data_IF_607634822248
#
_entry.id   IF_607634822248
#
_cell.length_a   1.000
_cell.length_b   1.000
_cell.length_c   1.000
_cell.angle_alpha   90.00
_cell.angle_beta   90.00
_cell.angle_gamma   90.00
#
_symmetry.space_group_name_H-M   'P 1'
#
loop_
_entity.id
_entity.type
_entity.pdbx_description
1 polymer ?
#
# COMPACT_ATOMS: atom_id res chain seq x y z
N UNK A 1 6.37 5.82 29.36
CA UNK A 1 5.76 5.07 29.05
C UNK A 1 4.88 5.16 27.86
N UNK A 2 4.18 6.48 27.45
CA UNK A 2 3.99 7.00 26.15
C UNK A 2 4.48 6.97 24.87
N UNK A 3 5.93 7.36 25.38
CA UNK A 3 6.92 7.13 24.17
C UNK A 3 7.56 5.29 23.53
N UNK A 4 7.24 4.60 25.00
CA UNK A 4 7.56 3.30 24.47
C UNK A 4 6.43 2.68 23.74
N UNK A 5 5.15 3.26 23.92
CA UNK A 5 4.17 2.76 23.11
C UNK A 5 3.88 3.29 21.77
N UNK A 6 4.26 4.01 21.29
CA UNK A 6 4.99 4.79 19.77
C UNK A 6 5.54 4.20 19.37
N UNK A 7 7.49 3.81 20.13
CA UNK A 7 8.03 3.50 19.22
C UNK A 7 7.57 1.85 18.38
N UNK A 8 7.12 1.46 19.80
CA UNK A 8 6.36 -0.30 19.57
C UNK A 8 4.87 0.08 18.28
N UNK A 9 4.47 0.84 18.39
CA UNK A 9 3.07 1.03 17.30
C UNK A 9 3.90 1.31 16.07
N UNK A 10 5.20 2.34 15.78
CA UNK A 10 5.94 2.40 14.52
C UNK A 10 6.70 1.24 14.32
N UNK A 11 7.34 0.49 15.51
CA UNK A 11 7.59 -0.74 14.46
C UNK A 11 7.16 -1.72 14.04
N UNK A 12 5.96 -2.00 14.21
CA UNK A 12 4.65 -2.78 13.98
C UNK A 12 4.65 -2.72 12.44
N UNK A 13 3.94 -1.10 12.28
CA UNK A 13 4.14 -0.53 11.03
C UNK A 13 4.94 -0.76 10.18
N UNK A 14 6.14 -0.74 10.51
CA UNK A 14 7.31 -1.16 9.86
C UNK A 14 7.26 -2.79 9.74
N UNK A 15 7.38 -3.55 10.37
CA UNK A 15 6.93 -4.97 9.72
C UNK A 15 6.03 -5.02 9.26
N UNK A 16 4.70 -4.47 8.79
CA UNK A 16 4.02 -4.47 8.16
C UNK A 16 3.60 -3.77 6.92
N UNK A 17 4.20 -2.87 6.80
CA UNK A 17 5.03 -2.43 5.84
C UNK A 17 5.89 -3.11 4.82
N UNK A 18 6.81 -3.54 5.31
CA UNK A 18 8.02 -4.69 4.81
C UNK A 18 6.97 -5.80 4.23
N UNK A 19 6.52 -6.21 5.30
CA UNK A 19 5.68 -7.63 4.55
C UNK A 19 4.91 -7.34 3.43
N UNK A 20 4.06 -5.84 3.40
CA UNK A 20 3.44 -5.60 2.08
C UNK A 20 4.43 -5.50 1.07
N UNK A 21 5.62 -4.74 1.23
CA UNK A 21 6.21 -4.82 0.27
C UNK A 21 6.63 -5.89 -0.39
N UNK A 22 6.82 -7.21 0.32
CA UNK A 22 7.32 -8.61 0.25
C UNK A 22 6.51 -8.90 -1.01
N UNK A 23 4.88 -8.89 -0.64
CA UNK A 23 3.85 -9.18 -1.27
C UNK A 23 3.37 -8.46 -2.79
N UNK A 24 4.13 -7.34 -2.82
CA UNK A 24 3.99 -6.28 -3.78
C UNK A 24 5.12 -6.74 -4.48
N UNK A 25 6.60 -7.16 -4.34
CA UNK A 25 7.45 -7.45 -4.99
C UNK A 25 7.36 -9.13 -6.04
N UNK A 26 6.51 -10.24 -4.84
CA UNK A 26 5.73 -11.07 -5.25
C UNK A 26 5.01 -11.37 -6.56
N UNK A 27 3.71 -9.92 -6.55
CA UNK A 27 2.45 -9.76 -7.61
C UNK A 27 3.10 -9.06 -8.19
N UNK A 28 4.26 -8.20 -8.42
CA UNK A 28 5.05 -7.17 -9.49
C UNK A 28 5.52 -8.65 -10.16
N UNK A 29 6.54 -9.37 -9.79
CA UNK A 29 7.62 -10.08 -10.47
C UNK A 29 6.39 -11.05 -11.51
N UNK A 30 5.80 -11.62 -10.67
CA UNK A 30 4.10 -12.60 -11.56
C UNK A 30 3.77 -12.01 -12.29
N UNK A 31 3.07 -10.39 -12.39
CA UNK A 31 2.62 -10.16 -13.17
C UNK A 31 3.56 -9.30 -14.83
N UNK A 32 4.86 -9.31 -14.33
CA UNK A 32 6.22 -9.22 -15.68
C UNK A 32 5.87 -10.63 -16.43
N UNK A 33 5.69 -11.41 -15.58
CA UNK A 33 5.74 -12.72 -16.73
C UNK A 33 4.93 -12.42 -17.86
N UNK A 34 3.57 -12.38 -17.54
CA UNK A 34 2.54 -12.04 -18.42
C UNK A 34 2.43 -10.67 -19.22
N UNK A 35 3.41 -9.91 -18.85
CA UNK A 35 3.69 -8.54 -19.84
C UNK A 35 3.90 -8.33 -20.96
N UNK A 36 4.95 -9.28 -21.93
CA UNK A 36 4.78 -9.08 -23.06
C UNK A 36 3.61 -9.82 -23.64
N UNK A 37 2.84 -10.17 -23.25
CA UNK A 37 1.52 -11.07 -23.78
C UNK A 37 0.74 -10.27 -24.21
N UNK A 38 0.76 -9.24 -22.88
CA UNK A 38 -0.41 -7.63 -23.00
C UNK A 38 0.14 -7.11 -23.57
N UNK A 39 1.31 -6.38 -24.08
CA UNK A 39 1.88 -5.62 -24.88
C UNK A 39 1.80 -6.11 -26.24
N UNK A 40 2.14 -7.47 -26.33
CA UNK A 40 1.52 -7.88 -28.24
C UNK A 40 0.20 -7.14 -28.35
N UNK A 41 -0.67 -7.49 -27.30
CA UNK A 41 -2.28 -7.51 -27.80
C UNK A 41 -2.60 -5.77 -27.83
N UNK A 42 -1.67 -4.90 -26.65
CA UNK A 42 -1.80 -3.75 -27.22
C UNK A 42 -1.01 -2.94 -27.94
N UNK A 43 -0.22 -3.44 -29.37
CA UNK A 43 0.00 -3.20 -30.66
C UNK A 43 -1.39 -2.96 -31.19
N UNK A 44 -2.38 -3.91 -31.36
CA UNK A 44 -3.44 -4.34 -32.00
C UNK A 44 -4.60 -3.48 -31.37
N UNK A 45 -5.24 -3.33 -30.15
CA UNK A 45 -6.48 -3.21 -29.46
C UNK A 45 -5.69 -1.83 -28.13
N UNK A 46 -6.66 -0.79 -28.53
CA UNK A 46 -6.75 0.48 -27.51
C UNK A 46 -7.24 -0.31 -25.91
N UNK A 47 -7.83 -1.36 -25.81
CA UNK A 47 -8.28 -1.93 -24.90
C UNK A 47 -7.81 -2.55 -23.45
N UNK A 48 -6.25 -2.79 -24.71
CA UNK A 48 -4.87 -3.93 -24.33
C UNK A 48 -4.22 -2.76 -23.57
N UNK A 49 -3.93 -1.50 -24.57
CA UNK A 49 -3.37 -0.80 -23.76
C UNK A 49 -3.63 0.24 -22.40
N UNK A 50 -4.93 0.17 -22.88
CA UNK A 50 -5.32 0.98 -21.22
C UNK A 50 -5.50 0.28 -20.09
N UNK A 51 -5.77 -1.39 -20.67
CA UNK A 51 -5.61 -2.45 -19.34
C UNK A 51 -4.23 -2.42 -18.83
N UNK A 52 -3.26 -2.31 -19.69
CA UNK A 52 -1.90 -2.31 -19.39
C UNK A 52 -1.53 -1.16 -18.41
N UNK A 53 -1.84 0.05 -18.89
CA UNK A 53 -1.23 1.12 -18.57
C UNK A 53 -1.83 1.54 -16.78
N UNK A 54 -2.83 0.80 -17.06
CA UNK A 54 -3.87 1.13 -15.61
C UNK A 54 -3.51 -0.18 -14.69
N UNK A 55 -2.52 -1.01 -14.66
CA UNK A 55 -2.24 -2.34 -14.27
C UNK A 55 -0.87 -1.54 -13.56
N UNK A 56 0.23 -1.23 -14.76
CA UNK A 56 1.24 -0.71 -14.19
C UNK A 56 1.18 0.49 -13.00
N UNK A 57 0.68 1.62 -13.53
CA UNK A 57 -0.09 2.72 -12.71
C UNK A 57 -0.59 2.21 -11.17
N UNK A 58 -1.43 1.25 -11.67
CA UNK A 58 -2.16 0.71 -9.68
C UNK A 58 -1.26 0.33 -8.96
N UNK A 59 0.17 -0.64 -9.33
CA UNK A 59 0.99 -1.27 -8.78
C UNK A 59 2.03 -0.27 -8.26
N UNK A 60 2.23 0.78 -9.32
CA UNK A 60 3.28 1.43 -9.24
C UNK A 60 3.04 2.63 -7.70
N UNK A 61 1.56 3.19 -7.76
CA UNK A 61 0.95 3.81 -7.14
C UNK A 61 0.68 3.03 -5.40
N UNK A 62 0.56 2.03 -5.22
CA UNK A 62 0.75 0.56 -4.17
C UNK A 62 2.45 0.39 -3.67
N UNK A 63 3.31 0.57 -4.80
CA UNK A 63 4.48 0.24 -4.63
C UNK A 63 4.93 1.79 -3.76
N UNK A 64 4.87 2.77 -4.43
CA UNK A 64 5.08 3.86 -3.76
C UNK A 64 4.56 4.09 -2.32
N UNK A 65 3.67 4.30 -2.42
CA UNK A 65 2.82 3.96 -1.13
C UNK A 65 3.14 3.48 -0.08
N UNK A 66 3.56 2.11 -0.03
CA UNK A 66 4.06 1.28 1.08
C UNK A 66 5.73 1.85 1.11
N UNK A 67 6.37 2.21 0.48
CA UNK A 67 7.94 2.29 0.94
C UNK A 67 7.76 3.61 1.47
N UNK A 68 6.61 4.85 1.04
CA UNK A 68 6.53 5.89 2.29
C UNK A 68 6.29 5.57 3.33
N UNK A 69 5.41 4.68 3.39
CA UNK A 69 4.80 4.26 4.81
C UNK A 69 5.98 3.64 5.93
N UNK A 70 6.98 2.91 4.50
CA UNK A 70 7.53 2.09 5.17
C UNK A 70 9.06 2.78 5.97
N UNK A 71 9.21 4.32 5.39
CA UNK A 71 10.47 4.79 5.63
C UNK A 71 9.80 5.34 6.57
N UNK A 72 8.79 6.09 6.63
CA UNK A 72 7.99 6.80 7.49
C UNK A 72 7.56 6.40 8.96
N UNK A 73 7.10 5.29 9.00
CA UNK A 73 7.48 3.84 9.96
C UNK A 73 9.02 3.99 10.95
N UNK A 74 10.13 3.27 10.12
CA UNK A 74 11.10 3.56 10.54
C UNK A 74 11.23 4.62 11.53
N UNK A 75 11.60 6.06 10.32
CA UNK A 75 11.81 7.54 10.66
C UNK A 75 11.62 7.61 12.26
N UNK A 76 10.06 7.73 12.30
CA UNK A 76 9.66 7.52 13.49
C UNK A 76 9.65 6.71 14.71
N UNK A 77 9.99 5.48 14.49
CA UNK A 77 10.55 4.62 15.67
C UNK A 77 11.93 5.37 16.13
N UNK A 78 12.83 5.55 15.35
CA UNK A 78 14.18 5.93 16.10
C UNK A 78 14.12 7.16 15.93
N UNK A 79 13.04 8.15 15.68
CA UNK A 79 13.52 9.91 15.96
C UNK A 79 12.53 10.77 16.02
N UNK A 80 11.21 10.23 16.48
CA UNK A 80 10.18 11.18 17.12
C UNK A 80 10.33 11.60 18.09
N UNK A 81 11.00 11.48 19.13
CA UNK A 81 11.79 12.62 20.16
C UNK A 81 11.91 13.76 19.73
N UNK A 82 12.81 13.82 18.42
CA UNK A 82 13.59 15.26 18.38
C UNK A 82 12.61 15.55 17.28
N UNK A 83 11.43 15.26 17.02
CA UNK A 83 10.58 15.93 15.75
C UNK A 83 9.04 16.62 16.80
N UNK A 84 9.03 17.90 16.14
CA UNK A 84 7.46 18.73 17.05
C UNK A 84 6.41 17.50 16.46
N UNK A 85 5.63 17.59 17.85
CA UNK A 85 4.53 16.88 17.99
C UNK A 85 3.44 17.12 17.06
N UNK A 86 3.18 18.43 16.24
CA UNK A 86 2.47 18.75 15.14
C UNK A 86 2.92 18.07 13.44
N UNK A 87 3.98 17.59 13.89
CA UNK A 87 4.88 17.15 12.42
C UNK A 87 4.48 15.26 12.88
N UNK A 88 5.04 14.96 13.98
CA UNK A 88 4.45 13.12 13.95
C UNK A 88 2.39 13.19 13.86
N UNK A 89 2.01 14.19 14.38
CA UNK A 89 0.68 14.04 14.31
C UNK A 89 0.10 14.10 12.36
N UNK A 90 0.70 14.90 11.98
CA UNK A 90 0.57 15.35 10.23
C UNK A 90 1.55 14.34 9.59
N UNK A 91 2.33 13.81 9.99
CA UNK A 91 3.10 12.33 9.49
C UNK A 91 2.07 10.82 9.36
N UNK A 92 0.94 10.75 10.71
CA UNK A 92 0.44 9.84 10.64
C UNK A 92 -0.51 9.67 9.85
N UNK A 93 -1.48 11.29 10.06
CA UNK A 93 -2.74 11.36 9.34
C UNK A 93 -2.18 11.69 7.99
N UNK A 94 -1.22 11.98 7.50
CA UNK A 94 -0.66 11.94 6.00
C UNK A 94 -0.51 10.61 5.25
N UNK A 95 0.25 9.60 5.99
CA UNK A 95 0.05 7.95 5.89
C UNK A 95 -0.63 7.76 5.55
N UNK A 96 -1.98 7.36 6.35
CA UNK A 96 -3.00 6.80 6.55
C UNK A 96 -4.14 7.37 5.56
N UNK A 97 -4.52 8.78 5.05
CA UNK A 97 -4.56 9.51 4.19
C UNK A 97 -4.03 8.66 2.61
N UNK A 98 -2.86 8.78 2.29
CA UNK A 98 -2.37 8.24 1.50
C UNK A 98 -2.72 6.88 1.39
N UNK A 99 -2.65 6.06 2.12
CA UNK A 99 -2.60 4.55 2.11
C UNK A 99 -4.35 4.26 1.62
N UNK A 100 -5.11 5.25 2.30
CA UNK A 100 -6.40 4.98 1.57
C UNK A 100 -6.96 5.31 0.21
N UNK A 101 -6.20 6.24 0.42
CA UNK A 101 -6.49 6.74 -1.60
C UNK A 101 -5.86 5.85 -2.33
N UNK A 102 -4.70 5.26 -2.05
CA UNK A 102 -3.83 4.15 -3.37
C UNK A 102 -4.75 3.00 -2.89
N UNK A 103 -5.19 2.07 -1.66
CA UNK A 103 -6.47 1.59 -1.72
C UNK A 103 -7.73 1.66 -2.58
N UNK A 104 -7.87 3.23 -2.78
CA UNK A 104 -9.57 3.18 -3.48
C UNK A 104 -8.54 3.30 -4.79
N UNK A 105 -7.57 3.80 -5.28
CA UNK A 105 -7.05 3.78 -6.48
C UNK A 105 -7.17 2.45 -7.25
N UNK A 106 -6.48 1.71 -6.47
CA UNK A 106 -6.44 -0.04 -6.64
C UNK A 106 -7.74 -0.68 -7.01
N UNK A 107 -8.52 -0.09 -5.93
CA UNK A 107 -9.39 -0.91 -5.79
C UNK A 107 -10.42 -1.03 -6.79
N UNK A 108 -10.75 0.35 -7.42
CA UNK A 108 -11.57 1.17 -8.21
C UNK A 108 -11.25 0.51 -9.80
N UNK A 109 -10.10 -0.15 -9.70
CA UNK A 109 -9.79 -0.37 -10.96
C UNK A 109 -9.64 -1.78 -11.24
N UNK A 110 -9.49 -2.97 -10.09
CA UNK A 110 -9.63 -4.33 -10.15
C UNK A 110 -11.10 -4.93 -9.58
N UNK A 111 -12.12 -3.67 -8.91
CA UNK A 111 -13.09 -4.04 -8.55
C UNK A 111 -13.99 -4.60 -9.40
N UNK A 112 -14.99 -6.07 -9.79
CA UNK A 112 -15.48 -6.38 -10.55
C UNK A 112 -15.05 -7.16 -11.37
N UNK A 113 -13.71 -7.75 -11.32
CA UNK A 113 -12.84 -8.41 -12.49
C UNK A 113 -13.37 -9.77 -11.74
N UNK A 114 -13.76 -10.55 -12.28
CA UNK A 114 -13.91 -12.01 -11.86
C UNK A 114 -13.53 -12.80 -12.45
N UNK A 115 -12.79 -13.89 -11.46
CA UNK A 115 -11.99 -14.68 -11.77
C UNK A 115 -12.21 -15.89 -13.38
N UNK A 116 -11.59 -16.38 -14.20
CA UNK A 116 -11.60 -16.84 -15.20
C UNK A 116 -11.33 -18.63 -15.19
N UNK A 117 -12.03 -19.07 -15.24
CA UNK A 117 -12.01 -20.84 -15.73
C UNK A 117 -10.51 -20.87 -16.53
N UNK A 118 -9.87 -21.80 -15.97
CA UNK A 118 -8.19 -22.47 -16.73
C UNK A 118 -7.45 -21.06 -17.07
N UNK A 119 -7.70 -19.98 -16.32
CA UNK A 119 -6.62 -18.93 -16.77
C UNK A 119 -5.76 -18.53 -15.45
N UNK A 120 -5.24 -19.40 -14.89
CA UNK A 120 -3.98 -19.34 -14.15
C UNK A 120 -3.69 -17.77 -13.33
N UNK A 121 -2.79 -17.66 -14.48
CA UNK A 121 -2.25 -16.04 -14.55
C UNK A 121 -2.94 -14.88 -13.84
N UNK A 122 -4.09 -14.63 -14.77
CA UNK A 122 -5.37 -13.96 -14.57
C UNK A 122 -5.87 -13.80 -13.16
N UNK A 123 -6.31 -14.96 -12.74
CA UNK A 123 -6.77 -15.28 -11.43
C UNK A 123 -5.99 -14.87 -10.02
N UNK A 124 -4.35 -15.74 -10.39
CA UNK A 124 -3.36 -14.55 -9.77
C UNK A 124 -3.17 -13.78 -9.58
N UNK A 125 -2.99 -12.90 -10.48
CA UNK A 125 -3.51 -11.23 -10.93
C UNK A 125 -4.50 -10.52 -9.30
N UNK A 126 -5.83 -11.21 -10.04
CA UNK A 126 -6.78 -10.61 -8.78
C UNK A 126 -6.47 -10.92 -7.98
N UNK A 127 -6.14 -12.01 -7.52
CA UNK A 127 -5.98 -12.69 -5.69
C UNK A 127 -4.78 -11.81 -5.10
N UNK A 128 -3.71 -11.80 -5.84
CA UNK A 128 -2.98 -10.84 -5.44
C UNK A 128 -2.76 -9.51 -5.50
N UNK A 129 -3.79 -8.75 -6.32
CA UNK A 129 -4.16 -7.70 -6.04
C UNK A 129 -6.03 -7.26 -4.45
N UNK A 130 -6.35 -8.58 -4.88
CA UNK A 130 -7.59 -8.23 -3.36
C UNK A 130 -6.62 -7.87 -2.40
N UNK A 131 -5.24 -9.19 -2.05
CA UNK A 131 -4.70 -9.15 -0.65
C UNK A 131 -3.70 -7.73 -1.22
N UNK A 132 -3.21 -7.11 -1.84
CA UNK A 132 -2.33 -5.97 -1.71
C UNK A 132 -3.39 -4.89 -1.29
N UNK A 133 -4.91 -4.87 -1.57
CA UNK A 133 -5.97 -3.73 -1.07
C UNK A 133 -6.23 -4.73 -0.11
N UNK A 134 -6.21 -5.50 0.79
CA UNK A 134 -6.57 -5.68 2.23
C UNK A 134 -5.62 -5.04 2.98
N UNK A 135 -4.20 -5.07 2.60
CA UNK A 135 -2.70 -4.81 3.42
C UNK A 135 -2.68 -3.50 3.26
N UNK A 136 -3.11 -2.62 2.57
CA UNK A 136 -3.30 -1.45 2.21
C UNK A 136 -4.27 -0.52 3.59
N UNK A 137 -5.73 -1.21 3.74
CA UNK A 137 -6.19 -1.01 4.63
C UNK A 137 -5.71 -1.39 5.71
N UNK A 138 -5.54 -2.26 6.26
CA UNK A 138 -4.57 -2.69 7.14
C UNK A 138 -3.45 -1.38 7.99
N UNK A 139 -2.82 -1.04 6.80
CA UNK A 139 -1.49 0.00 7.14
C UNK A 139 -2.36 1.36 7.46
N UNK A 140 -3.47 1.93 6.40
CA UNK A 140 -4.12 2.65 6.55
C UNK A 140 -4.72 2.59 8.19
N UNK A 141 -5.27 1.67 8.50
CA UNK A 141 -6.25 1.97 9.93
C UNK A 141 -5.10 1.97 10.56
N UNK A 142 -3.94 1.24 10.68
CA UNK A 142 -2.65 1.44 11.59
C UNK A 142 -2.25 3.00 12.29
N UNK A 143 -2.32 3.33 10.97
CA UNK A 143 -1.57 4.84 10.89
C UNK A 143 -2.79 5.64 11.51
N UNK A 144 -4.23 5.65 10.79
CA UNK A 144 -4.87 6.10 11.66
C UNK A 144 -5.51 5.63 13.17
N UNK A 145 -5.05 4.46 13.99
CA UNK A 145 -4.65 4.46 15.11
C UNK A 145 -3.79 5.18 16.35
N UNK A 146 -2.67 5.24 14.99
CA UNK A 146 -1.63 5.79 15.28
C UNK A 146 -2.04 7.58 15.92
N UNK A 147 -2.64 8.39 14.47
CA UNK A 147 -3.03 9.65 14.77
C UNK A 147 -3.90 10.24 16.47
N UNK A 148 -5.13 8.83 16.48
CA UNK A 148 -5.33 9.07 17.38
C UNK A 148 -4.89 9.04 18.70
N UNK A 149 -3.44 8.53 18.95
CA UNK A 149 -3.33 7.94 20.23
C UNK A 149 -1.93 9.57 19.96
N UNK A 150 -1.32 9.43 18.89
CA UNK A 150 -0.52 10.86 18.99
C UNK A 150 -1.35 11.95 19.42
N UNK A 151 -2.72 12.20 19.17
CA UNK A 151 -3.70 13.47 19.55
C UNK A 151 -4.11 13.34 20.96
N UNK A 152 -4.17 12.33 21.23
CA UNK A 152 -4.66 12.14 23.03
C UNK A 152 -3.29 12.34 23.54
N UNK A 153 -2.56 12.53 23.13
CA UNK A 153 -0.97 12.75 24.24
C UNK A 153 -1.29 14.65 24.00
N UNK A 154 -2.08 15.29 23.56
CA UNK A 154 -2.31 16.81 23.69
C UNK A 154 -3.18 17.16 24.90
N UNK A 155 -4.18 16.23 25.10
CA UNK A 155 -5.06 16.21 26.23
C UNK A 155 -4.75 16.29 27.69
N UNK A 156 -3.90 15.20 27.59
CA UNK A 156 -3.44 14.28 28.73
C UNK A 156 -2.05 14.83 29.16
#
# INVERSE_FOLDING_TARGET
MADSISVTVHTLQALLSTYTLYFSYISITNLQKYETKTEEAAKYSNIAKDQLHKTRTTQGNALIAILMSLATSIALAFKQSSWSPYLVVGINVGNALNLLQTRAHVSNFWKGKAKVPFVEGYNEAISGTERIIALLGNMSGSWALSSVLALWKFFV
#
